data_IF_816356672902
#
_entry.id   IF_816356672902
#
_cell.length_a   1.000
_cell.length_b   1.000
_cell.length_c   1.000
_cell.angle_alpha   90.00
_cell.angle_beta   90.00
_cell.angle_gamma   90.00
#
_symmetry.space_group_name_H-M   'P 1'
#
loop_
_entity.id
_entity.type
_entity.pdbx_description
1 polymer ?
#
# COMPACT_ATOMS: atom_id res chain seq x y z
N UNK A 1 -11.91 18.75 1.50
CA UNK A 1 -11.07 17.74 0.63
C UNK A 1 -9.59 18.61 1.14
N UNK A 2 -9.03 17.79 2.76
CA UNK A 2 -7.75 18.16 3.21
C UNK A 2 -6.76 16.63 3.31
N UNK A 3 -5.37 17.02 2.60
CA UNK A 3 -4.33 15.83 2.84
C UNK A 3 -3.67 16.18 4.19
N UNK A 4 -3.63 15.76 5.66
CA UNK A 4 -2.46 15.35 5.95
C UNK A 4 -1.94 14.58 6.33
N UNK A 5 -0.65 14.15 7.62
CA UNK A 5 -0.16 13.17 8.34
C UNK A 5 -1.18 12.73 8.90
N UNK A 6 -0.82 11.17 8.99
CA UNK A 6 -1.91 10.36 10.04
C UNK A 6 -0.82 10.77 11.54
N UNK A 7 -1.93 10.36 12.22
CA UNK A 7 -2.20 10.12 13.67
C UNK A 7 -1.97 9.30 14.26
N UNK A 8 -1.90 8.75 15.72
CA UNK A 8 -2.24 7.48 16.55
C UNK A 8 -4.15 7.80 16.30
N UNK A 9 -4.50 8.70 16.31
CA UNK A 9 -5.68 8.66 16.59
C UNK A 9 -6.91 8.62 15.20
N UNK A 10 -5.77 8.57 14.19
CA UNK A 10 -6.63 8.04 12.88
C UNK A 10 -6.90 6.46 12.93
N UNK A 11 -6.08 5.43 13.49
CA UNK A 11 -6.15 4.48 13.75
C UNK A 11 -7.65 3.68 13.72
N UNK A 12 -8.69 4.41 14.53
CA UNK A 12 -9.82 3.80 14.34
C UNK A 12 -10.54 3.96 13.20
N UNK A 13 -10.50 4.87 12.17
CA UNK A 13 -11.31 5.62 11.10
C UNK A 13 -10.32 4.56 9.92
N UNK A 14 -9.27 4.46 9.76
CA UNK A 14 -8.52 3.50 9.39
C UNK A 14 -9.00 1.97 9.49
N UNK A 15 -9.45 1.64 9.68
CA UNK A 15 -9.55 0.40 10.02
C UNK A 15 -10.36 0.18 8.89
N UNK A 16 -11.66 0.51 9.33
CA UNK A 16 -12.84 0.14 7.92
C UNK A 16 -12.15 0.43 6.57
N UNK A 17 -11.58 1.63 6.57
CA UNK A 17 -11.21 1.75 4.86
C UNK A 17 -9.97 0.88 4.54
N UNK A 18 -9.20 0.01 5.95
CA UNK A 18 -8.19 -0.60 5.44
C UNK A 18 -8.77 -2.10 5.35
N UNK A 19 -9.77 -2.37 5.75
CA UNK A 19 -10.76 -3.46 5.62
C UNK A 19 -11.20 -3.75 4.20
N UNK A 20 -11.62 -2.22 3.96
CA UNK A 20 -11.82 -2.45 2.51
C UNK A 20 -10.80 -2.45 1.40
N UNK A 21 -9.60 -1.88 1.54
CA UNK A 21 -8.75 -2.10 1.00
C UNK A 21 -8.10 -3.62 0.48
N UNK A 22 -8.28 -4.22 1.34
CA UNK A 22 -8.01 -6.00 1.39
C UNK A 22 -8.69 -6.57 0.58
N UNK A 23 -10.42 -6.49 0.85
CA UNK A 23 -11.10 -6.56 -0.07
C UNK A 23 -11.01 -6.65 -1.37
N UNK A 24 -10.43 -5.18 -1.58
CA UNK A 24 -10.70 -4.62 -3.17
C UNK A 24 -8.96 -5.40 -3.79
N UNK A 25 -8.39 -6.02 -3.17
CA UNK A 25 -6.40 -6.72 -3.42
C UNK A 25 -7.29 -7.78 -3.90
N UNK A 26 -7.31 -8.69 -5.50
CA UNK A 26 -7.02 -9.82 -5.87
C UNK A 26 -5.81 -10.92 -5.55
N UNK A 27 -5.56 -10.70 -4.40
CA UNK A 27 -4.67 -11.53 -3.94
C UNK A 27 -5.17 -13.20 -4.22
N UNK A 28 -3.67 -13.83 -4.28
CA UNK A 28 -3.93 -15.56 -4.32
C UNK A 28 -4.52 -15.76 -3.31
N UNK A 29 -5.11 -17.09 -3.56
CA UNK A 29 -6.21 -17.67 -2.44
C UNK A 29 -5.07 -18.40 -1.41
N UNK A 30 -3.90 -18.18 -1.48
CA UNK A 30 -2.98 -19.02 -0.45
C UNK A 30 -2.30 -17.68 0.33
N UNK A 31 -2.44 -16.28 -0.27
CA UNK A 31 -2.26 -15.53 0.63
C UNK A 31 -3.01 -14.94 2.21
N UNK A 32 -2.73 -14.88 2.62
CA UNK A 32 -3.59 -14.80 4.25
C UNK A 32 -2.70 -13.48 4.78
N UNK A 33 -3.84 -12.45 5.18
CA UNK A 33 -3.92 -11.10 5.46
C UNK A 33 -3.99 -10.95 7.07
N UNK A 34 -3.26 -10.55 7.98
CA UNK A 34 -3.90 -10.38 9.16
C UNK A 34 -4.02 -8.74 9.41
N UNK A 35 -5.08 -8.01 9.07
CA UNK A 35 -5.32 -7.20 9.21
C UNK A 35 -5.08 -6.25 10.25
N UNK A 36 -5.93 -6.80 11.93
CA UNK A 36 -5.60 -6.75 12.71
C UNK A 36 -3.62 -6.77 13.39
N UNK A 37 -3.24 -7.32 12.77
CA UNK A 37 -2.10 -7.15 12.77
C UNK A 37 -0.88 -6.01 12.04
N UNK A 38 -1.81 -5.82 10.56
CA UNK A 38 -1.43 -4.67 9.55
C UNK A 38 -1.42 -3.55 10.54
N UNK A 39 -2.46 -3.46 11.05
CA UNK A 39 -2.87 -2.40 11.81
C UNK A 39 -2.00 -1.97 12.79
N UNK A 40 -1.84 -2.68 13.89
CA UNK A 40 -1.11 -2.70 15.24
C UNK A 40 0.85 -2.47 14.69
N UNK A 41 0.76 -3.07 13.71
CA UNK A 41 2.32 -2.86 13.27
C UNK A 41 2.39 -1.16 12.61
N UNK A 42 1.24 -0.61 12.11
CA UNK A 42 1.12 0.81 11.77
C UNK A 42 1.13 1.34 12.81
N UNK A 43 0.39 1.28 14.14
CA UNK A 43 -0.06 1.67 15.32
C UNK A 43 2.42 1.54 16.03
N UNK A 44 2.19 1.19 15.75
CA UNK A 44 3.88 0.66 16.72
C UNK A 44 5.44 1.55 15.69
N UNK A 45 4.81 1.46 14.37
CA UNK A 45 6.13 2.32 13.34
C UNK A 45 5.68 3.30 13.21
N UNK A 46 4.44 4.18 13.14
CA UNK A 46 3.81 5.55 12.97
C UNK A 46 5.37 6.39 13.50
N UNK A 47 5.89 7.21 12.99
CA UNK A 47 6.97 8.62 13.02
C UNK A 47 8.17 7.36 13.34
N UNK A 48 7.86 6.21 12.92
CA UNK A 48 9.45 5.41 13.48
C UNK A 48 10.08 4.53 12.24
N UNK A 49 9.76 5.40 11.06
CA UNK A 49 9.92 4.57 9.85
C UNK A 49 9.02 4.67 8.91
N UNK A 50 8.15 4.25 9.57
CA UNK A 50 6.44 4.26 8.56
C UNK A 50 5.97 5.95 8.51
N UNK A 51 5.84 6.25 7.00
CA UNK A 51 4.80 7.34 7.45
C UNK A 51 3.27 7.12 6.46
N UNK A 52 2.46 7.67 7.23
CA UNK A 52 1.05 7.43 6.86
C UNK A 52 0.27 8.74 6.36
N UNK A 53 -0.31 9.05 5.40
CA UNK A 53 -1.04 9.92 5.17
C UNK A 53 -2.59 9.91 4.99
N UNK A 54 -3.07 10.58 5.07
CA UNK A 54 -4.85 11.08 5.32
C UNK A 54 -5.40 12.10 4.29
N UNK A 55 -6.43 11.33 3.51
CA UNK A 55 -7.29 12.33 3.24
C UNK A 55 -8.28 12.36 4.08
N UNK A 56 -9.27 13.63 4.09
CA UNK A 56 -10.25 13.88 4.81
C UNK A 56 -11.49 14.70 3.60
N UNK A 57 -12.45 14.08 3.87
CA UNK A 57 -13.71 15.07 3.23
C UNK A 57 -14.20 16.29 3.82
N UNK A 58 -14.95 16.94 3.32
CA UNK A 58 -15.70 18.27 3.95
C UNK A 58 -15.77 18.00 5.45
N UNK A 59 -16.23 17.03 5.98
CA UNK A 59 -16.87 16.52 7.28
C UNK A 59 -15.67 16.19 8.64
N UNK A 60 -14.26 15.92 8.00
CA UNK A 60 -13.37 15.29 8.45
C UNK A 60 -13.72 13.73 8.71
N UNK A 61 -14.27 13.28 7.66
CA UNK A 61 -14.37 12.15 7.43
C UNK A 61 -13.28 11.30 6.92
N UNK A 62 -12.64 10.18 7.13
CA UNK A 62 -11.50 9.97 6.00
C UNK A 62 -12.10 8.72 4.88
N UNK A 63 -11.23 9.59 3.85
CA UNK A 63 -11.82 8.89 2.54
C UNK A 63 -10.98 8.39 1.49
N UNK A 64 -9.47 8.26 2.04
CA UNK A 64 -8.16 7.19 1.94
C UNK A 64 -6.47 7.36 2.45
N UNK A 65 -6.48 6.57 2.21
CA UNK A 65 -5.16 6.76 2.82
C UNK A 65 -3.95 6.65 1.69
N UNK A 66 -2.53 6.56 2.45
CA UNK A 66 -1.01 5.84 1.96
C UNK A 66 -0.16 5.52 2.54
N UNK A 67 0.60 4.53 2.45
CA UNK A 67 1.33 4.39 3.65
C UNK A 67 2.43 4.35 3.52
N UNK A 68 3.67 4.71 3.66
CA UNK A 68 5.41 4.41 2.60
C UNK A 68 6.42 3.94 3.98
N UNK A 69 7.17 3.19 3.75
CA UNK A 69 8.28 3.05 4.99
C UNK A 69 9.47 3.09 4.26
N UNK A 70 10.63 3.49 5.10
CA UNK A 70 12.18 3.04 4.67
C UNK A 70 12.76 1.36 4.81
N UNK A 71 12.82 0.90 3.50
CA UNK A 71 13.22 0.21 3.25
C UNK A 71 15.18 0.01 3.01
N UNK A 72 15.80 1.23 3.55
CA UNK A 72 17.15 0.63 2.96
C UNK A 72 17.49 2.14 3.55
N UNK A 73 18.94 1.87 3.19
CA UNK A 73 19.48 3.50 3.54
C UNK A 73 19.00 4.49 2.71
N UNK A 74 18.65 4.25 1.41
CA UNK A 74 18.03 5.51 0.14
C UNK A 74 16.83 4.83 -0.15
N UNK A 75 15.91 3.86 0.17
CA UNK A 75 15.33 3.20 -0.51
C UNK A 75 13.74 3.27 0.29
N UNK A 76 12.57 4.04 -0.23
CA UNK A 76 11.49 4.14 0.07
C UNK A 76 10.82 2.77 -0.46
N UNK A 77 9.56 2.38 0.76
CA UNK A 77 8.70 1.70 -0.07
C UNK A 77 7.43 2.31 0.14
N UNK A 78 6.42 2.41 -0.77
CA UNK A 78 4.97 2.57 -0.72
C UNK A 78 4.48 0.99 -0.70
N UNK A 79 3.42 0.98 0.59
CA UNK A 79 3.14 -0.86 0.95
C UNK A 79 1.34 -0.41 0.84
N UNK A 80 0.80 1.01 0.96
CA UNK A 80 -0.78 0.94 0.35
C UNK A 80 -1.05 2.37 -0.07
N UNK A 81 -1.66 2.32 -0.59
CA UNK A 81 -2.73 3.19 -1.36
C UNK A 81 -4.44 2.88 -1.60
N UNK A 82 -5.01 3.33 -0.97
CA UNK A 82 -6.63 3.57 -1.08
C UNK A 82 -6.90 4.40 -1.03
N UNK A 83 -8.08 4.86 -1.86
CA UNK A 83 -9.38 5.62 -1.97
C UNK A 83 -10.78 5.09 -2.19
N UNK A 84 -11.33 5.32 -1.25
CA UNK A 84 -12.97 4.87 -1.38
C UNK A 84 -13.85 5.08 -2.59
N UNK A 85 -14.63 4.07 -3.23
CA UNK A 85 -14.86 3.89 -4.35
C UNK A 85 -15.90 5.66 -5.27
N UNK A 86 -16.19 6.30 -3.72
CA UNK A 86 -17.06 7.69 -4.46
C UNK A 86 -16.12 8.58 -4.41
N UNK A 87 -15.00 8.64 -3.98
CA UNK A 87 -13.79 9.77 -4.14
C UNK A 87 -12.65 9.36 -5.29
N UNK A 88 -13.46 8.37 -6.30
CA UNK A 88 -11.71 8.22 -7.07
C UNK A 88 -12.41 9.42 -8.14
N UNK A 89 -11.28 8.79 -9.49
CA UNK A 89 -11.97 10.07 -10.24
C UNK A 89 -10.91 11.24 -10.21
N UNK A 90 -11.14 11.95 -8.87
CA UNK A 90 -10.61 13.48 -8.88
C UNK A 90 -9.25 13.21 -8.40
N UNK A 91 -8.45 12.57 -8.93
CA UNK A 91 -6.91 12.34 -8.93
C UNK A 91 -6.43 12.66 -7.08
N UNK A 92 -7.27 11.92 -6.07
CA UNK A 92 -6.98 11.95 -4.90
C UNK A 92 -6.04 11.25 -4.34
N UNK A 93 -5.67 10.44 -5.17
CA UNK A 93 -4.71 8.88 -5.53
C UNK A 93 -3.55 9.69 -5.15
N UNK A 94 -2.90 10.60 -6.72
CA UNK A 94 -1.99 11.44 -6.53
C UNK A 94 -1.65 12.29 -5.70
N UNK A 95 -2.55 12.51 -4.88
CA UNK A 95 -2.15 14.15 -4.11
C UNK A 95 -1.91 12.85 -2.87
N UNK A 96 -2.44 12.14 -2.47
CA UNK A 96 -2.05 11.48 -1.27
C UNK A 96 -0.56 10.59 -1.57
N UNK A 97 -0.23 10.23 -2.77
CA UNK A 97 0.95 9.98 -3.04
C UNK A 97 2.40 11.12 -2.98
N UNK A 98 1.55 12.67 -4.01
CA UNK A 98 2.75 13.30 -3.65
C UNK A 98 2.75 14.23 -2.25
N UNK A 99 2.15 13.75 -1.37
CA UNK A 99 2.34 13.72 0.06
C UNK A 99 3.14 13.30 0.76
N UNK A 100 2.87 11.25 0.42
CA UNK A 100 4.40 11.01 0.55
C UNK A 100 5.30 11.03 0.12
N UNK A 101 5.37 11.50 -0.90
CA UNK A 101 6.77 11.72 -1.56
C UNK A 101 7.85 12.74 -1.20
N UNK A 102 6.62 13.72 -0.82
CA UNK A 102 7.45 15.17 0.10
C UNK A 102 7.82 14.46 1.07
N UNK A 103 7.44 13.76 2.23
CA UNK A 103 7.91 13.33 3.42
C UNK A 103 8.77 12.00 3.35
N UNK A 104 9.22 11.33 2.17
CA UNK A 104 9.97 10.52 2.17
C UNK A 104 11.00 11.51 1.83
N UNK A 105 11.07 12.64 1.13
CA UNK A 105 12.19 13.50 0.67
C UNK A 105 13.32 14.08 1.89
N UNK A 106 12.29 14.29 3.03
CA UNK A 106 12.98 14.44 4.09
C UNK A 106 13.58 13.71 4.81
N UNK A 107 13.54 12.23 4.69
CA UNK A 107 14.10 11.16 4.94
C UNK A 107 15.69 10.90 4.00
N UNK A 108 16.04 11.81 3.43
CA UNK A 108 16.98 11.85 2.53
C UNK A 108 16.99 10.71 1.37
N UNK A 109 15.74 10.04 1.46
CA UNK A 109 15.39 8.78 0.35
C UNK A 109 15.84 9.43 -1.31
N UNK A 110 16.17 8.47 -2.47
CA UNK A 110 16.31 8.84 -3.67
C UNK A 110 15.48 8.10 -4.83
N UNK A 111 15.27 6.60 -4.04
CA UNK A 111 14.51 6.01 -4.69
C UNK A 111 12.93 5.46 -3.92
N UNK A 112 12.01 5.22 -4.96
CA UNK A 112 10.61 5.04 -4.43
C UNK A 112 10.32 2.89 -5.08
N UNK A 113 10.33 2.29 -4.59
CA UNK A 113 9.17 1.00 -4.87
C UNK A 113 8.09 1.06 -4.53
N UNK A 114 7.40 -0.29 -4.74
CA UNK A 114 6.01 -0.85 -4.50
C UNK A 114 5.85 -1.92 -5.02
N UNK A 115 5.30 -2.19 -4.35
CA UNK A 115 4.63 -3.98 -4.76
C UNK A 115 3.46 -3.92 -5.28
N UNK A 116 2.68 -4.44 -6.47
CA UNK A 116 1.62 -4.50 -6.52
C UNK A 116 1.16 -6.26 -7.34
N UNK A 117 0.20 -6.98 -7.14
CA UNK A 117 -0.18 -7.17 -7.44
C UNK A 117 -0.56 -8.01 -9.09
N UNK A 118 0.35 -8.58 -10.07
CA UNK A 118 0.18 -9.31 -10.95
C UNK A 118 -0.78 -8.69 -11.90
N UNK A 119 -1.75 -9.24 -11.08
CA UNK A 119 -3.39 -9.26 -12.09
C UNK A 119 -4.09 -7.73 -11.65
N UNK A 120 -3.42 -7.11 -10.85
CA UNK A 120 -4.01 -5.84 -10.80
C UNK A 120 -3.53 -5.17 -11.90
N UNK A 121 -4.29 -5.27 -12.63
CA UNK A 121 -4.16 -4.34 -14.28
C UNK A 121 -4.03 -2.34 -14.28
N UNK A 122 -5.51 -2.44 -13.30
CA UNK A 122 -6.14 -0.98 -12.94
C UNK A 122 -4.26 -0.38 -12.28
N UNK A 123 -4.23 -0.90 -10.78
CA UNK A 123 -3.21 0.14 -10.59
C UNK A 123 -1.61 0.06 -10.81
N UNK A 124 -1.56 -1.21 -11.80
CA UNK A 124 -0.13 -1.04 -12.87
C UNK A 124 -0.30 -0.13 -13.62
N UNK A 125 -1.13 0.51 -14.43
CA UNK A 125 -1.59 1.26 -15.65
C UNK A 125 -1.52 2.75 -14.79
N UNK A 126 -2.10 2.91 -13.25
CA UNK A 126 -1.59 4.27 -12.79
C UNK A 126 -0.78 4.36 -12.25
N UNK A 127 0.44 3.39 -11.58
CA UNK A 127 1.58 3.31 -11.66
C UNK A 127 2.64 3.28 -12.61
N UNK A 128 2.23 3.02 -13.82
CA UNK A 128 2.82 3.02 -14.89
C UNK A 128 2.98 4.54 -15.41
N UNK A 129 1.96 5.27 -15.29
CA UNK A 129 1.83 6.97 -15.83
C UNK A 129 2.90 7.94 -14.82
N UNK A 130 2.73 7.47 -13.67
CA UNK A 130 3.31 7.80 -12.26
C UNK A 130 5.15 7.37 -12.65
N UNK A 131 5.28 7.06 -13.33
CA UNK A 131 6.85 6.34 -14.00
C UNK A 131 7.53 5.80 -13.21
N UNK A 132 7.12 4.67 -12.62
CA UNK A 132 7.30 3.17 -12.55
C UNK A 132 7.51 2.39 -13.33
N UNK A 133 8.58 1.48 -13.10
CA UNK A 133 9.27 0.69 -14.10
C UNK A 133 8.87 -0.89 -13.57
N UNK A 134 8.59 -2.01 -14.17
CA UNK A 134 8.73 -3.11 -13.36
C UNK A 134 10.40 -3.46 -13.35
N UNK A 135 10.52 -4.00 -11.63
CA UNK A 135 12.03 -4.37 -11.87
C UNK A 135 12.39 -5.84 -11.27
N UNK A 136 11.18 -6.80 -10.60
CA UNK A 136 11.52 -7.99 -10.19
C UNK A 136 9.56 -8.55 -10.77
N UNK A 137 9.65 -10.11 -10.63
CA UNK A 137 8.51 -10.48 -10.42
C UNK A 137 8.59 -11.80 -9.61
N UNK A 138 7.70 -11.85 -8.56
CA UNK A 138 8.06 -12.68 -7.53
C UNK A 138 6.99 -14.41 -8.29
N UNK A 139 7.27 -15.48 -8.26
CA UNK A 139 6.68 -16.04 -8.52
C UNK A 139 6.58 -17.36 -7.04
N UNK A 140 5.21 -17.81 -7.35
CA UNK A 140 4.85 -18.50 -6.08
C UNK A 140 3.38 -19.32 -6.27
N UNK A 141 4.16 -20.38 -5.41
CA UNK A 141 3.36 -21.70 -5.79
C UNK A 141 2.84 -22.38 -4.16
N UNK A 142 1.65 -22.81 -4.26
CA UNK A 142 1.46 -23.92 -3.15
C UNK A 142 2.87 -25.06 -2.73
N UNK A 143 3.16 -24.94 -1.83
CA UNK A 143 4.52 -25.94 -1.12
C UNK A 143 4.08 -27.45 -1.53
N UNK A 144 2.50 -28.25 -1.31
CA UNK A 144 2.17 -29.18 -1.83
C UNK A 144 2.16 -29.28 -3.70
N UNK A 145 1.63 -28.66 -4.25
CA UNK A 145 1.64 -28.44 -5.45
C UNK A 145 3.38 -28.26 -6.43
N UNK A 146 4.28 -27.83 -5.85
CA UNK A 146 5.64 -28.37 -5.77
C UNK A 146 5.96 -29.16 -5.92
N UNK A 147 5.95 -30.12 -4.53
CA UNK A 147 6.36 -31.42 -4.28
C UNK A 147 5.85 -32.25 -4.29
N UNK A 148 4.34 -32.23 -5.29
CA UNK A 148 3.73 -33.09 -6.30
C UNK A 148 3.90 -32.99 -7.74
N UNK A 149 4.72 -31.97 -7.79
CA UNK A 149 5.45 -32.02 -9.38
C UNK A 149 6.85 -32.76 -9.50
N UNK A 150 7.41 -32.69 -8.65
CA UNK A 150 8.64 -33.15 -8.48
C UNK A 150 8.82 -34.50 -7.96
N UNK A 151 7.82 -35.13 -6.99
CA UNK A 151 7.05 -36.54 -6.87
C UNK A 151 6.49 -37.83 -8.17
N UNK A 152 6.57 -36.84 -9.18
CA UNK A 152 5.97 -37.56 -10.74
C UNK A 152 7.13 -38.25 -10.74
N UNK A 153 7.39 -39.50 -11.11
CA UNK A 153 8.54 -40.17 -12.09
C UNK A 153 8.45 -39.50 -13.64
N UNK A 154 9.91 -39.16 -13.97
CA UNK A 154 10.31 -38.73 -15.12
C UNK A 154 10.56 -40.17 -16.22
#
# INVERSE_FOLDING_TARGET
MRIRDATPGDLPELEPLWRAFEEEIPEPPWVDVDIDDELRDLADTLDRGTIAVVAENQNGELIGFAVARRWGRRLGRITDLYVIPAARGHGLASRLTARLVERLRTLHLDTVQLEVVATNENARAIYARWGFKEQELTLATPLDDLARHFAQPR
#
